data_IF_222888798316
#
_entry.id   IF_222888798316
#
_cell.length_a   1.000
_cell.length_b   1.000
_cell.length_c   1.000
_cell.angle_alpha   90.00
_cell.angle_beta   90.00
_cell.angle_gamma   90.00
#
_symmetry.space_group_name_H-M   'P 1'
#
loop_
_entity.id
_entity.type
_entity.pdbx_description
1 polymer ?
#
# COMPACT_ATOMS: atom_id res chain seq x y z
N UNK A 1 -27.28 18.16 3.56
CA UNK A 1 -26.10 17.64 2.59
C UNK A 1 -24.81 16.48 3.05
N UNK A 2 -24.15 16.00 2.47
CA UNK A 2 -23.52 14.99 2.95
C UNK A 2 -22.32 15.01 2.17
N UNK A 3 -21.30 14.85 3.01
CA UNK A 3 -19.86 14.92 2.23
C UNK A 3 -19.08 13.34 2.19
N UNK A 4 -18.25 13.01 1.18
CA UNK A 4 -17.92 11.86 1.06
C UNK A 4 -16.16 12.16 0.99
N UNK A 5 -15.16 11.18 1.75
CA UNK A 5 -13.98 11.50 2.11
C UNK A 5 -13.59 10.36 1.63
N UNK A 6 -12.58 10.21 0.62
CA UNK A 6 -11.12 9.13 0.23
C UNK A 6 -9.80 9.85 0.92
N UNK A 7 -9.11 8.69 1.57
CA UNK A 7 -8.78 9.27 2.84
C UNK A 7 -7.35 7.97 2.38
N UNK A 8 -5.84 8.33 2.05
CA UNK A 8 -5.10 7.30 2.52
C UNK A 8 -4.21 7.66 3.60
N UNK A 9 -3.64 6.27 4.22
CA UNK A 9 -2.69 6.31 5.27
C UNK A 9 -1.71 5.87 4.43
N UNK A 10 -0.30 6.12 5.49
CA UNK A 10 0.97 4.91 4.90
C UNK A 10 2.31 5.52 5.79
N UNK A 11 3.22 5.23 6.38
CA UNK A 11 4.47 5.13 7.47
C UNK A 11 5.54 5.08 6.37
N UNK A 12 5.11 5.43 4.87
CA UNK A 12 6.47 5.00 4.20
C UNK A 12 7.47 3.67 4.52
N UNK A 13 7.04 3.41 4.86
CA UNK A 13 7.89 1.89 5.71
C UNK A 13 7.21 0.29 4.97
N UNK A 14 6.81 0.33 3.74
CA UNK A 14 5.93 -0.72 3.29
C UNK A 14 4.35 -1.11 3.50
N UNK A 15 3.85 0.13 4.75
CA UNK A 15 2.49 -0.12 5.12
C UNK A 15 1.54 1.32 4.18
N UNK A 16 0.76 1.04 3.79
CA UNK A 16 -0.50 1.36 3.37
C UNK A 16 -1.51 0.85 3.24
N UNK A 17 -2.28 2.47 3.51
CA UNK A 17 -4.13 1.77 3.73
C UNK A 17 -5.13 2.95 3.10
N UNK A 18 -6.31 2.53 2.73
CA UNK A 18 -6.97 3.44 2.14
C UNK A 18 -8.83 3.25 2.91
N UNK A 19 -9.03 4.62 3.25
CA UNK A 19 -10.77 4.40 3.54
C UNK A 19 -11.59 5.11 2.50
N UNK A 20 -12.64 5.26 2.39
CA UNK A 20 -13.76 5.80 1.89
C UNK A 20 -15.12 6.22 2.61
N UNK A 21 -15.59 7.05 3.04
CA UNK A 21 -16.08 7.07 4.15
C UNK A 21 -17.37 8.23 3.67
N UNK A 22 -18.44 8.54 4.51
CA UNK A 22 -19.48 9.30 4.11
C UNK A 22 -20.00 10.46 5.11
N UNK A 23 -20.31 11.41 5.66
CA UNK A 23 -20.46 12.16 6.40
C UNK A 23 -21.55 13.29 6.71
N UNK A 24 -22.34 13.46 7.72
CA UNK A 24 -22.86 14.80 7.52
C UNK A 24 -22.18 15.83 7.24
N UNK A 25 -20.92 16.06 8.14
CA UNK A 25 -19.81 16.86 7.69
C UNK A 25 -18.73 16.17 7.45
N UNK A 26 -17.35 17.76 7.36
CA UNK A 26 -16.19 16.71 6.99
C UNK A 26 -15.33 16.27 7.55
N UNK A 27 -15.47 17.02 9.28
CA UNK A 27 -14.82 16.63 10.20
C UNK A 27 -15.31 14.79 10.03
N UNK A 28 -15.85 14.79 10.47
CA UNK A 28 -16.67 13.30 10.93
C UNK A 28 -16.90 12.11 9.58
N UNK A 29 -16.94 13.17 8.59
CA UNK A 29 -16.32 11.98 7.18
C UNK A 29 -15.08 12.02 7.09
N UNK A 30 -13.76 12.31 7.36
CA UNK A 30 -12.58 12.23 7.68
C UNK A 30 -12.27 10.59 8.86
N UNK A 31 -12.38 11.49 9.84
CA UNK A 31 -12.70 10.36 11.00
C UNK A 31 -13.13 8.82 11.01
N UNK A 32 -14.16 8.82 10.22
CA UNK A 32 -14.84 7.64 9.71
C UNK A 32 -13.83 7.15 8.52
N UNK A 33 -13.18 8.06 7.62
CA UNK A 33 -12.29 7.40 6.77
C UNK A 33 -10.90 6.88 7.62
N UNK A 34 -10.85 7.27 8.42
CA UNK A 34 -9.10 7.11 9.01
C UNK A 34 -9.54 5.90 9.51
N UNK A 35 -10.51 5.86 10.33
CA UNK A 35 -10.94 4.53 11.20
C UNK A 35 -11.46 2.96 10.09
N UNK A 36 -11.83 3.35 8.88
CA UNK A 36 -11.87 2.10 7.73
C UNK A 36 -10.25 2.23 7.46
N UNK A 37 -9.05 3.07 7.05
CA UNK A 37 -8.26 3.04 6.52
C UNK A 37 -7.16 2.16 7.10
N UNK A 38 -7.60 2.37 8.45
CA UNK A 38 -6.29 1.53 9.96
C UNK A 38 -6.96 0.14 9.61
N UNK A 39 -8.16 -0.30 9.15
CA UNK A 39 -8.65 -1.36 9.28
C UNK A 39 -7.95 -2.09 8.16
N UNK A 40 -7.93 -1.47 6.60
CA UNK A 40 -7.50 -1.83 5.45
C UNK A 40 -5.73 -1.40 4.68
N UNK A 41 -5.27 -1.97 6.06
CA UNK A 41 -3.80 -1.90 5.81
C UNK A 41 -3.48 -2.95 5.04
N UNK A 42 -2.20 -2.95 3.79
CA UNK A 42 -1.82 -3.32 2.79
C UNK A 42 -0.26 -3.19 3.37
N UNK A 43 0.80 -4.45 3.65
CA UNK A 43 1.91 -4.37 3.56
C UNK A 43 2.24 -3.96 2.09
N UNK A 44 3.19 -3.86 1.28
CA UNK A 44 4.05 -3.61 0.09
C UNK A 44 5.44 -4.13 0.12
N UNK A 45 5.52 -5.14 -0.31
CA UNK A 45 7.24 -6.13 -1.01
C UNK A 45 7.87 -4.96 -1.56
N UNK A 46 8.85 -4.73 -0.97
CA UNK A 46 9.88 -3.75 -1.28
C UNK A 46 11.24 -4.67 -1.89
N UNK A 47 11.65 -4.45 -2.93
CA UNK A 47 13.19 -5.16 -2.97
C UNK A 47 14.02 -3.56 -3.28
N UNK A 48 15.30 -3.82 -3.00
CA UNK A 48 16.14 -2.70 -3.23
C UNK A 48 15.85 -1.75 -3.62
N UNK A 49 14.89 -0.88 -3.21
CA UNK A 49 13.68 0.45 -3.32
C UNK A 49 13.10 0.26 -4.27
N UNK A 50 12.44 -0.40 -4.95
CA UNK A 50 11.64 -0.78 -5.92
C UNK A 50 10.58 -1.92 -5.58
N UNK A 51 9.53 -1.85 -6.73
CA UNK A 51 8.44 -3.12 -6.53
C UNK A 51 9.36 -4.77 -6.58
N UNK A 52 9.15 -5.82 -6.50
CA UNK A 52 10.01 -6.77 -6.87
C UNK A 52 9.44 -7.55 -8.27
N UNK A 53 8.73 -7.22 -9.29
CA UNK A 53 8.05 -7.77 -10.59
C UNK A 53 7.16 -6.38 -10.92
N UNK A 54 6.51 -6.86 -12.02
CA UNK A 54 5.96 -6.38 -13.10
C UNK A 54 4.13 -6.70 -12.92
N UNK A 55 3.56 -5.77 -12.44
CA UNK A 55 2.00 -6.12 -11.94
C UNK A 55 0.86 -5.35 -12.98
N UNK A 56 0.04 -5.65 -13.12
CA UNK A 56 -1.25 -5.29 -13.99
C UNK A 56 -2.20 -5.68 -12.49
N UNK A 57 -3.35 -4.66 -12.53
CA UNK A 57 -4.54 -5.12 -11.98
C UNK A 57 -5.74 -4.01 -12.51
N UNK A 58 -7.33 -4.61 -12.76
CA UNK A 58 -8.39 -4.15 -12.85
C UNK A 58 -9.26 -4.02 -11.71
N UNK A 59 -9.70 -2.63 -11.16
CA UNK A 59 -11.02 -3.20 -10.39
C UNK A 59 -11.72 -2.05 -10.85
N UNK A 60 -13.43 -2.82 -11.44
CA UNK A 60 -14.01 -2.05 -12.27
C UNK A 60 -13.21 -1.78 -13.19
N UNK A 61 -13.77 -0.46 -13.39
CA UNK A 61 -13.39 -0.01 -15.12
C UNK A 61 -12.04 0.81 -14.80
N UNK A 62 -11.39 0.52 -13.71
CA UNK A 62 -10.19 1.41 -13.45
C UNK A 62 -8.88 0.14 -13.68
N UNK A 63 -7.76 0.40 -14.68
CA UNK A 63 -7.01 -0.63 -14.72
C UNK A 63 -5.65 0.36 -14.70
N UNK A 64 -4.96 -0.54 -14.25
CA UNK A 64 -3.01 -0.24 -13.49
C UNK A 64 -2.45 -0.76 -13.95
N UNK A 65 -1.06 -0.45 -14.92
CA UNK A 65 0.57 -1.42 -14.60
C UNK A 65 0.84 -0.82 -13.71
N UNK A 66 1.48 -1.03 -12.76
CA UNK A 66 3.32 -1.55 -12.17
C UNK A 66 4.03 -1.75 -12.89
N UNK A 67 5.21 -0.69 -13.03
CA UNK A 67 6.32 -1.76 -13.47
C UNK A 67 8.02 -1.38 -12.45
N UNK A 68 8.32 -2.02 -11.90
CA UNK A 68 9.53 -1.77 -11.16
C UNK A 68 10.72 -1.00 -11.78
N UNK A 69 11.18 -0.01 -11.38
CA UNK A 69 12.18 0.88 -11.83
C UNK A 69 13.85 0.82 -11.43
N UNK A 70 14.37 1.18 -12.21
CA UNK A 70 16.35 1.23 -11.27
C UNK A 70 16.23 2.06 -10.37
N UNK A 71 17.46 2.42 -9.83
CA UNK A 71 17.34 3.28 -8.81
C UNK A 71 17.78 4.49 -9.50
N UNK A 72 17.32 5.80 -9.19
CA UNK A 72 17.60 7.50 -9.30
C UNK A 72 16.44 7.41 -10.67
N UNK A 73 15.41 6.79 -10.96
CA UNK A 73 14.18 6.93 -11.71
C UNK A 73 13.26 8.12 -10.84
N UNK A 74 12.94 7.45 -9.83
CA UNK A 74 12.23 8.23 -8.83
C UNK A 74 10.97 7.77 -9.32
N UNK A 75 9.67 8.36 -8.74
CA UNK A 75 8.53 7.97 -8.72
C UNK A 75 7.24 7.99 -9.72
N UNK A 76 7.76 7.91 -10.83
CA UNK A 76 6.72 8.37 -12.20
C UNK A 76 5.29 7.94 -12.55
N UNK A 77 4.29 8.10 -12.11
CA UNK A 77 3.25 7.82 -11.54
C UNK A 77 1.92 8.59 -11.76
N UNK A 78 0.95 8.19 -11.85
CA UNK A 78 -0.52 8.74 -12.35
C UNK A 78 -0.72 9.33 -10.34
N UNK A 79 -1.54 10.42 -10.57
CA UNK A 79 -1.66 11.01 -9.50
C UNK A 79 -2.22 10.28 -8.06
N UNK A 80 -3.67 9.23 -7.81
CA UNK A 80 -3.91 8.48 -7.27
C UNK A 80 -2.99 7.64 -6.71
N UNK A 81 -2.11 6.54 -7.83
CA UNK A 81 -1.41 5.32 -7.83
C UNK A 81 -0.01 6.32 -7.19
N UNK A 82 0.14 7.17 -7.36
CA UNK A 82 1.27 8.15 -6.44
C UNK A 82 1.13 8.31 -5.54
N UNK A 83 -0.01 8.85 -4.81
CA UNK A 83 -0.21 8.93 -3.35
C UNK A 83 0.37 7.70 -2.51
N UNK A 84 0.01 6.98 -3.46
CA UNK A 84 -0.36 5.51 -2.93
C UNK A 84 1.35 5.01 -2.60
N UNK A 85 1.30 5.02 -3.50
CA UNK A 85 3.06 4.78 -3.85
C UNK A 85 3.60 5.33 -2.78
N UNK A 86 4.04 6.52 -2.68
CA UNK A 86 4.94 7.65 -2.21
C UNK A 86 4.38 7.31 -0.03
N UNK A 87 3.54 7.09 0.38
CA UNK A 87 2.53 6.69 1.32
C UNK A 87 3.03 5.47 1.54
N UNK A 88 3.42 4.36 0.80
CA UNK A 88 3.67 3.09 0.78
C UNK A 88 5.50 3.33 0.99
N UNK A 89 6.28 4.41 0.59
CA UNK A 89 7.41 4.37 0.68
C UNK A 89 8.04 3.64 -0.81
N UNK A 90 7.67 3.68 -1.68
CA UNK A 90 8.43 3.39 -2.84
C UNK A 90 8.92 4.48 -3.61
N UNK A 91 10.22 4.45 -3.79
CA UNK A 91 10.70 5.36 -3.57
C UNK A 91 10.91 5.14 -5.58
N UNK A 92 10.94 4.34 -6.33
CA UNK A 92 11.30 3.85 -7.65
C UNK A 92 10.61 2.86 -8.19
N UNK A 93 9.23 3.41 -8.72
CA UNK A 93 8.52 3.10 -9.77
C UNK A 93 7.82 3.62 -11.10
N UNK A 94 7.42 2.97 -11.90
CA UNK A 94 7.03 3.53 -13.07
C UNK A 94 5.68 3.13 -12.82
N UNK A 95 4.34 3.91 -13.21
CA UNK A 95 3.37 3.21 -13.29
C UNK A 95 2.20 3.91 -14.69
N UNK A 96 1.62 3.27 -15.12
CA UNK A 96 0.54 3.72 -15.84
C UNK A 96 -1.24 3.15 -15.50
N UNK A 97 -1.85 4.46 -16.10
CA UNK A 97 -3.18 4.27 -15.52
C UNK A 97 -3.88 4.19 -17.39
N UNK A 98 -4.20 2.25 -17.55
CA UNK A 98 -4.45 2.20 -18.46
C UNK A 98 -5.88 2.38 -19.18
N UNK A 99 -6.66 2.34 -17.73
CA UNK A 99 -8.59 2.38 -17.81
C UNK A 99 -8.70 3.43 -16.87
N UNK A 100 -9.75 3.91 -16.74
CA UNK A 100 -10.70 4.94 -15.85
C UNK A 100 -10.13 6.01 -15.55
N UNK A 101 -10.98 6.69 -14.88
CA UNK A 101 -10.49 8.47 -14.52
C UNK A 101 -10.90 8.62 -12.91
N UNK A 102 -11.88 7.44 -12.62
CA UNK A 102 -12.01 8.00 -11.36
C UNK A 102 -10.95 7.18 -10.07
N UNK A 103 -10.42 8.62 -9.82
CA UNK A 103 -9.40 8.61 -9.00
C UNK A 103 -9.49 7.45 -7.43
N UNK A 104 -10.64 7.04 -7.07
CA UNK A 104 -11.31 6.02 -5.74
C UNK A 104 -11.10 5.21 -5.93
N UNK A 105 -11.20 4.49 -7.66
CA UNK A 105 -11.04 2.94 -8.36
C UNK A 105 -9.67 3.65 -8.66
N UNK A 106 -8.95 4.10 -9.11
CA UNK A 106 -7.84 4.31 -9.35
C UNK A 106 -6.50 3.55 -8.13
N UNK A 107 -7.06 4.32 -6.90
CA UNK A 107 -6.33 3.98 -6.14
C UNK A 107 -7.20 2.19 -5.42
N UNK A 108 -8.29 2.34 -5.82
CA UNK A 108 -8.39 0.70 -5.32
C UNK A 108 -7.71 -0.21 -5.87
N UNK A 109 -7.45 0.15 -7.56
CA UNK A 109 -6.62 -0.91 -8.47
C UNK A 109 -5.31 -1.21 -8.04
N UNK A 110 -4.74 -0.25 -7.84
CA UNK A 110 -3.64 0.34 -7.07
C UNK A 110 -3.13 -0.89 -5.89
N UNK A 111 -4.09 -1.00 -4.85
CA UNK A 111 -4.50 -1.70 -3.56
C UNK A 111 -4.21 -3.00 -4.47
N UNK A 112 -5.19 -3.38 -5.12
CA UNK A 112 -5.03 -4.51 -5.75
C UNK A 112 -3.96 -5.50 -6.24
N UNK A 113 -3.42 -4.78 -7.12
CA UNK A 113 -1.89 -4.07 -7.82
C UNK A 113 -0.76 -4.87 -6.64
N UNK A 114 -0.80 -3.73 -5.78
CA UNK A 114 0.30 -4.09 -4.31
C UNK A 114 -0.15 -5.36 -4.02
N UNK A 115 -0.98 -6.02 -3.64
CA UNK A 115 -1.53 -7.24 -2.79
C UNK A 115 -1.45 -8.43 -3.77
N UNK A 116 -1.45 -8.11 -5.05
CA UNK A 116 -0.77 -9.76 -5.99
C UNK A 116 0.41 -9.69 -6.09
N UNK A 117 1.64 -8.45 -5.43
CA UNK A 117 2.87 -9.02 -5.41
C UNK A 117 3.09 -9.93 -4.30
N UNK A 118 3.99 -10.44 -4.88
CA UNK A 118 4.86 -11.82 -4.40
C UNK A 118 6.21 -11.18 -3.69
N UNK A 119 6.61 -11.28 -2.32
CA UNK A 119 8.01 -11.10 -2.12
C UNK A 119 9.53 -12.00 -2.46
N UNK A 120 10.18 -11.18 -2.98
CA UNK A 120 11.15 -12.08 -3.63
C UNK A 120 11.39 -13.55 -2.67
N UNK A 121 11.96 -14.38 -2.58
CA UNK A 121 12.59 -15.56 -2.36
C UNK A 121 13.75 -15.71 -1.37
N UNK A 122 14.32 -14.33 -1.20
CA UNK A 122 15.51 -14.27 -0.51
C UNK A 122 14.45 -13.13 0.41
N UNK A 123 13.75 -12.64 0.68
CA UNK A 123 12.95 -12.15 1.87
C UNK A 123 11.87 -12.80 2.65
N UNK A 124 11.70 -14.07 1.95
CA UNK A 124 11.10 -14.59 3.07
C UNK A 124 11.61 -15.54 3.67
N UNK A 125 13.31 -15.60 3.85
CA UNK A 125 14.07 -15.93 4.63
C UNK A 125 14.60 -15.24 6.02
N UNK A 126 14.54 -14.00 5.50
CA UNK A 126 14.83 -12.97 6.55
C UNK A 126 13.72 -12.55 7.13
N UNK A 127 12.60 -12.80 6.38
CA UNK A 127 11.04 -12.44 7.45
C UNK A 127 10.64 -13.76 7.99
N UNK A 128 11.26 -14.45 8.04
CA UNK A 128 11.33 -15.60 8.80
C UNK A 128 12.42 -16.13 9.79
N UNK A 129 13.64 -15.35 9.91
CA UNK A 129 14.54 -14.84 10.52
C UNK A 129 14.20 -14.39 11.38
N UNK A 130 13.50 -13.18 11.56
CA UNK A 130 12.88 -11.98 12.00
C UNK A 130 11.63 -12.28 12.88
N UNK A 131 10.50 -13.12 12.43
CA UNK A 131 9.61 -14.14 13.26
C UNK A 131 10.36 -15.11 14.02
N UNK A 132 11.51 -15.89 14.07
CA UNK A 132 12.13 -16.42 14.88
C UNK A 132 12.54 -15.89 15.84
N UNK A 133 13.33 -14.65 15.58
CA UNK A 133 14.42 -14.12 16.48
C UNK A 133 12.96 -13.26 17.71
N UNK A 134 11.75 -13.06 17.43
CA UNK A 134 10.68 -12.37 18.30
C UNK A 134 9.98 -13.60 18.92
N UNK A 135 10.03 -14.75 19.14
CA UNK A 135 9.68 -16.20 19.48
C UNK A 135 10.25 -16.69 20.17
N UNK A 136 12.12 -15.92 20.23
CA UNK A 136 12.98 -16.88 20.80
C UNK A 136 13.10 -15.75 22.48
N UNK A 137 12.63 -14.69 22.36
CA UNK A 137 13.00 -13.45 23.53
C UNK A 137 11.89 -13.63 24.38
N UNK A 138 10.76 -14.39 24.44
CA UNK A 138 9.80 -14.52 24.98
C UNK A 138 9.42 -15.36 25.86
N UNK A 139 10.30 -16.23 25.94
CA UNK A 139 10.44 -16.92 27.43
C UNK A 139 11.62 -17.20 27.79
N UNK A 140 12.32 -16.58 28.60
CA UNK A 140 12.23 -17.72 30.26
C UNK A 140 11.77 -16.50 30.95
N UNK A 141 11.53 -17.65 32.06
CA UNK A 141 11.46 -17.71 33.66
C UNK A 141 11.19 -16.41 34.25
N UNK A 142 9.76 -16.73 35.39
CA UNK A 142 9.91 -16.08 36.48
C UNK A 142 9.53 -17.65 37.22
N UNK A 143 10.54 -18.32 37.31
CA UNK A 143 10.04 -19.44 38.86
C UNK A 143 10.60 -18.58 40.25
N UNK A 144 9.71 -18.13 40.96
CA UNK A 144 9.68 -18.87 42.33
C UNK A 144 8.38 -18.03 43.09
#
# INVERSE_FOLDING_TARGET
>A
MRFRTCLLIGDRKGRVGLGVAKGADVQISIEKAFRQAKKNIVHVPLFKETIPHEVSAKFGAAVIMLKPAPKGTGLKSGGATRMVLTLAGVPNAVSKILGGNNKINNAKATFVALRALKPRKEEVKEAKKEEKVENKETKPQVKQ
#
